data_IF_848399503419
#
_entry.id   IF_848399503419
#
_cell.length_a   1.000
_cell.length_b   1.000
_cell.length_c   1.000
_cell.angle_alpha   90.00
_cell.angle_beta   90.00
_cell.angle_gamma   90.00
#
_symmetry.space_group_name_H-M   'P 1'
#
loop_
_entity.id
_entity.type
_entity.pdbx_description
1 polymer ?
#
# COMPACT_ATOMS: atom_id res chain seq x y z
N UNK A 1 17.59 -2.56 -2.52
CA UNK A 1 17.93 -1.73 -3.68
C UNK A 1 16.81 -0.50 -3.70
N UNK A 2 17.92 0.21 -3.83
CA UNK A 2 16.72 1.92 -3.43
C UNK A 2 16.53 2.23 -4.71
N UNK A 3 15.73 3.49 -4.42
CA UNK A 3 14.61 3.63 -5.38
C UNK A 3 15.53 4.94 -6.20
N UNK A 4 15.85 3.63 -7.71
CA UNK A 4 16.69 4.50 -9.15
C UNK A 4 15.63 4.32 -10.05
N UNK A 5 15.17 5.20 -10.87
CA UNK A 5 14.50 4.99 -12.32
C UNK A 5 13.77 4.52 -12.45
N UNK A 6 12.30 5.86 -12.30
CA UNK A 6 11.06 5.77 -12.85
C UNK A 6 11.05 6.42 -13.95
N UNK A 7 11.05 6.07 -15.08
CA UNK A 7 11.28 6.86 -16.49
C UNK A 7 9.88 6.99 -17.09
N UNK A 8 10.09 8.24 -17.54
CA UNK A 8 8.16 9.00 -17.66
C UNK A 8 7.45 9.98 -16.56
N UNK A 9 7.49 10.72 -16.79
CA UNK A 9 6.39 11.71 -15.59
C UNK A 9 5.89 10.80 -15.02
N UNK A 10 6.20 10.90 -13.66
CA UNK A 10 5.67 9.96 -12.52
C UNK A 10 4.45 10.46 -11.84
N UNK A 11 4.09 12.08 -11.72
CA UNK A 11 3.01 12.57 -11.25
C UNK A 11 2.78 11.37 -9.83
N UNK A 12 1.83 10.92 -9.89
CA UNK A 12 1.31 10.50 -8.38
C UNK A 12 2.66 9.05 -8.03
N UNK A 13 2.88 8.30 -9.01
CA UNK A 13 3.92 7.46 -8.62
C UNK A 13 5.54 7.96 -8.10
N UNK A 14 5.89 9.33 -8.48
CA UNK A 14 7.06 9.96 -8.12
C UNK A 14 6.82 10.61 -6.61
N UNK A 15 5.54 11.07 -6.53
CA UNK A 15 5.33 11.68 -5.67
C UNK A 15 5.02 9.65 -4.31
N UNK A 16 4.59 9.09 -4.61
CA UNK A 16 4.43 8.25 -3.25
C UNK A 16 5.94 7.69 -3.03
N UNK A 17 6.66 7.05 -4.13
CA UNK A 17 7.93 6.92 -3.80
C UNK A 17 9.17 8.08 -3.51
N UNK A 18 8.41 9.03 -3.24
CA UNK A 18 9.40 10.19 -2.73
C UNK A 18 8.99 9.93 -1.32
N UNK A 19 7.98 9.61 -1.06
CA UNK A 19 7.78 9.61 0.76
C UNK A 19 8.75 8.10 1.29
N UNK A 20 9.01 7.34 0.32
CA UNK A 20 9.99 6.67 1.37
C UNK A 20 11.40 6.85 1.55
N UNK A 21 11.94 7.69 0.70
CA UNK A 21 13.15 8.57 0.57
C UNK A 21 14.39 7.43 -0.01
N UNK A 22 15.61 7.78 -0.02
CA UNK A 22 16.81 6.57 -0.13
C UNK A 22 16.35 5.34 0.67
N UNK A 23 15.80 4.79 0.62
CA UNK A 23 15.98 3.05 1.57
C UNK A 23 15.77 1.88 1.00
N UNK A 24 16.88 0.72 1.78
CA UNK A 24 16.10 -0.35 0.69
C UNK A 24 15.03 -1.39 1.34
N UNK A 25 14.58 -1.61 0.35
CA UNK A 25 13.35 -2.27 -0.24
C UNK A 25 12.68 -2.73 0.87
N UNK A 26 13.65 -4.42 1.40
CA UNK A 26 13.44 -4.92 2.94
C UNK A 26 13.54 -4.02 3.83
N UNK A 27 14.03 -2.93 4.34
CA UNK A 27 14.11 -1.99 5.60
C UNK A 27 12.83 -1.21 5.28
N UNK A 28 12.16 -0.55 3.93
CA UNK A 28 11.29 0.09 3.74
C UNK A 28 9.64 -1.06 4.29
N UNK A 29 9.69 -2.30 3.73
CA UNK A 29 8.82 -3.23 4.56
C UNK A 29 8.83 -2.98 5.23
N UNK A 30 9.87 -3.08 6.58
CA UNK A 30 10.05 -3.70 7.63
C UNK A 30 9.26 -2.49 8.29
N UNK A 31 10.15 -1.03 8.17
CA UNK A 31 9.20 -0.11 8.87
C UNK A 31 8.15 0.10 8.90
N UNK A 32 7.00 -0.25 7.66
CA UNK A 32 6.14 -0.08 7.38
C UNK A 32 5.29 -0.76 8.03
N UNK A 33 5.71 -2.45 8.29
CA UNK A 33 5.12 -3.28 9.64
C UNK A 33 5.09 -2.77 11.10
N UNK A 34 6.32 -1.79 10.62
CA UNK A 34 6.13 -1.39 12.69
C UNK A 34 5.26 -0.57 13.00
N UNK A 35 5.06 0.71 11.45
CA UNK A 35 3.76 1.30 11.77
C UNK A 35 2.65 1.21 11.45
N UNK A 36 2.06 0.11 11.14
CA UNK A 36 0.67 -0.94 11.15
C UNK A 36 0.53 -1.34 12.40
N UNK A 37 2.16 -1.84 13.29
CA UNK A 37 1.69 -2.21 14.82
C UNK A 37 1.62 -0.98 15.94
N UNK A 38 1.82 -0.19 15.54
CA UNK A 38 1.99 1.21 16.62
C UNK A 38 0.36 2.17 15.92
N UNK A 39 -0.60 1.85 15.45
CA UNK A 39 -1.39 2.04 15.17
C UNK A 39 -2.32 2.14 16.64
N UNK A 40 -3.09 2.77 17.13
CA UNK A 40 -3.65 3.35 18.29
C UNK A 40 -5.14 2.72 17.66
N UNK A 41 -5.15 1.60 17.74
CA UNK A 41 -6.71 1.32 17.65
C UNK A 41 -7.92 1.76 18.30
N UNK A 42 -7.74 2.15 19.61
CA UNK A 42 -8.40 2.45 20.91
C UNK A 42 -8.96 4.21 20.14
N UNK A 43 -7.95 4.67 19.78
CA UNK A 43 -8.19 6.36 19.00
C UNK A 43 -9.16 6.09 17.51
N UNK A 44 -8.43 4.88 16.86
CA UNK A 44 -9.14 4.64 15.73
C UNK A 44 -10.81 4.58 16.26
N UNK A 45 -11.31 3.33 16.91
CA UNK A 45 -12.32 3.18 17.04
C UNK A 45 -13.29 4.17 17.96
N UNK A 46 -12.38 5.26 18.47
CA UNK A 46 -13.49 6.66 18.64
C UNK A 46 -13.76 7.42 17.76
N UNK A 47 -13.21 7.58 16.50
CA UNK A 47 -13.38 8.02 15.58
C UNK A 47 -14.44 7.55 14.53
N UNK A 48 -14.13 5.87 14.53
CA UNK A 48 -15.48 5.02 14.11
C UNK A 48 -15.57 5.32 12.76
N UNK A 49 -16.71 5.49 11.98
CA UNK A 49 -17.07 6.19 10.74
C UNK A 49 -17.03 7.44 10.28
N UNK A 50 -16.69 8.36 11.52
CA UNK A 50 -16.64 9.83 11.00
C UNK A 50 -15.67 9.90 10.01
N UNK A 51 -16.44 10.83 9.32
CA UNK A 51 -15.47 11.76 8.06
C UNK A 51 -14.88 12.90 7.91
N UNK A 52 -14.12 13.14 7.59
CA UNK A 52 -13.18 14.70 7.39
C UNK A 52 -14.11 15.54 6.39
N UNK A 53 -15.13 15.10 5.68
CA UNK A 53 -15.21 15.95 4.29
C UNK A 53 -16.70 14.68 3.91
N UNK A 54 -18.18 15.09 2.98
CA UNK A 54 -19.30 14.72 2.87
C UNK A 54 -17.85 13.47 1.52
N UNK A 55 -18.61 12.94 1.35
CA UNK A 55 -18.48 11.65 0.31
C UNK A 55 -16.93 11.08 0.67
N UNK A 56 -16.24 11.24 1.82
CA UNK A 56 -14.75 10.87 1.82
C UNK A 56 -15.34 9.25 2.54
N UNK A 57 -14.13 8.74 1.96
CA UNK A 57 -14.07 7.32 2.65
C UNK A 57 -14.03 7.25 4.44
N UNK A 58 -14.54 6.35 5.25
CA UNK A 58 -14.25 5.85 6.46
C UNK A 58 -12.42 5.35 6.63
N UNK A 59 -12.24 5.21 7.67
CA UNK A 59 -10.80 4.57 8.19
C UNK A 59 -10.98 3.26 7.98
N UNK A 60 -12.02 2.79 8.02
CA UNK A 60 -12.19 1.11 7.53
C UNK A 60 -12.10 1.08 6.54
N UNK A 61 -12.58 2.11 5.57
CA UNK A 61 -12.47 1.67 3.91
C UNK A 61 -11.26 2.41 3.47
N UNK A 62 -10.41 3.29 4.61
CA UNK A 62 -9.06 3.40 3.70
C UNK A 62 -8.05 2.30 4.04
N UNK A 63 -8.41 1.95 5.15
CA UNK A 63 -7.50 0.19 5.82
C UNK A 63 -7.66 -1.03 4.40
N UNK A 64 -9.12 -1.04 4.51
CA UNK A 64 -9.41 -1.81 3.39
C UNK A 64 -8.83 -1.64 1.97
N UNK A 65 -8.62 -0.90 1.81
CA UNK A 65 -8.14 0.12 0.16
C UNK A 65 -6.81 -0.48 0.52
N UNK A 66 -6.08 0.00 1.39
CA UNK A 66 -4.19 -0.69 1.87
C UNK A 66 -4.04 -2.46 1.39
N UNK A 67 -5.29 -2.87 2.42
CA UNK A 67 -4.84 -4.34 2.24
C UNK A 67 -5.49 -5.12 0.99
N UNK A 68 -6.39 -4.25 -0.17
CA UNK A 68 -7.04 -5.14 -1.57
C UNK A 68 -5.79 -4.80 -2.36
N UNK A 69 -5.18 -3.27 -2.21
CA UNK A 69 -4.02 -2.91 -3.41
C UNK A 69 -2.95 -3.58 -3.13
N UNK A 70 -2.32 -3.70 -1.73
CA UNK A 70 -1.09 -4.42 -1.90
C UNK A 70 -1.17 -6.08 -2.39
N UNK A 71 -2.29 -6.57 -2.17
CA UNK A 71 -2.50 -8.25 -2.38
C UNK A 71 -2.13 -7.66 -4.42
N UNK A 72 -2.95 -6.76 -4.96
CA UNK A 72 -3.38 -6.86 -6.55
C UNK A 72 -1.72 -6.52 -6.26
N UNK A 73 -1.01 -6.06 -5.77
CA UNK A 73 0.33 -5.38 -6.60
C UNK A 73 1.63 -6.46 -6.17
N UNK A 74 1.40 -7.19 -5.19
CA UNK A 74 2.00 -8.35 -5.03
C UNK A 74 1.35 -9.42 -6.05
N UNK A 75 0.33 -9.56 -6.50
CA UNK A 75 -0.13 -10.31 -7.65
C UNK A 75 0.73 -10.00 -8.86
N UNK A 76 0.86 -9.20 -9.03
CA UNK A 76 1.24 -8.25 -10.33
C UNK A 76 2.88 -8.38 -10.19
N UNK A 77 3.60 -8.17 -9.05
CA UNK A 77 5.13 -8.68 -8.64
C UNK A 77 5.48 -9.97 -9.34
N UNK A 78 4.46 -11.09 -8.47
CA UNK A 78 4.24 -12.46 -8.97
C UNK A 78 4.86 -12.78 -10.29
N UNK A 79 3.95 -11.90 -11.47
CA UNK A 79 3.50 -12.28 -12.60
C UNK A 79 4.73 -12.00 -13.24
N UNK A 80 5.54 -11.14 -12.67
CA UNK A 80 6.50 -10.75 -13.28
C UNK A 80 8.04 -11.62 -12.91
N UNK A 81 7.72 -11.21 -11.68
CA UNK A 81 9.01 -12.34 -10.86
C UNK A 81 9.17 -13.77 -11.40
N UNK A 82 7.82 -14.49 -12.20
CA UNK A 82 7.62 -15.59 -12.54
C UNK A 82 8.10 -15.53 -14.34
N UNK A 83 8.25 -14.75 -14.86
CA UNK A 83 8.53 -14.29 -16.27
C UNK A 83 7.34 -14.57 -17.07
N UNK A 84 6.07 -14.47 -16.77
CA UNK A 84 4.98 -14.94 -17.33
C UNK A 84 4.61 -13.21 -18.10
N UNK A 85 4.75 -12.40 -17.27
CA UNK A 85 4.86 -10.91 -18.04
C UNK A 85 3.47 -10.33 -18.45
N UNK A 86 2.13 -10.93 -18.18
CA UNK A 86 1.05 -10.37 -18.68
C UNK A 86 0.82 -9.29 -17.78
N UNK A 87 0.44 -7.88 -18.08
CA UNK A 87 -0.26 -6.95 -17.37
C UNK A 87 -1.82 -7.24 -17.38
N UNK A 88 -1.55 -7.00 -16.24
CA UNK A 88 -3.18 -7.10 -15.86
C UNK A 88 -3.89 -5.57 -15.76
N UNK A 89 -5.13 -6.35 -16.37
CA UNK A 89 -6.19 -4.60 -16.63
C UNK A 89 -5.95 -3.74 -15.47
N UNK A 90 -6.50 -2.14 -15.64
CA UNK A 90 -6.22 -0.62 -14.53
C UNK A 90 -7.64 -1.47 -13.84
N UNK A 91 -7.90 -1.29 -11.85
CA UNK A 91 -9.03 -1.86 -11.43
C UNK A 91 -9.39 -0.01 -10.75
N UNK A 92 -10.71 -0.17 -10.94
CA UNK A 92 -11.43 1.73 -10.43
C UNK A 92 -11.71 1.36 -8.69
N UNK A 93 -10.46 2.01 -8.05
CA UNK A 93 -10.54 2.06 -6.37
C UNK A 93 -12.06 2.57 -6.14
N UNK A 94 -12.74 3.53 -6.70
CA UNK A 94 -14.26 4.13 -6.12
C UNK A 94 -14.93 2.90 -6.04
N UNK A 95 -14.98 2.37 -7.33
CA UNK A 95 -16.09 1.02 -7.36
C UNK A 95 -15.34 0.11 -6.15
N UNK A 96 -14.62 -0.30 -6.20
CA UNK A 96 -13.97 -1.21 -5.42
C UNK A 96 -14.38 -0.61 -3.57
N UNK A 97 -14.01 0.91 -3.48
CA UNK A 97 -14.30 1.11 -2.12
C UNK A 97 -15.78 0.98 -1.69
N UNK A 98 -16.69 1.83 -3.13
CA UNK A 98 -18.07 1.78 -2.60
C UNK A 98 -18.42 0.34 -1.86
N UNK A 99 -17.77 -0.73 -2.97
CA UNK A 99 -18.62 -1.94 -2.90
C UNK A 99 -18.11 -3.08 -1.68
N UNK A 100 -17.09 -2.48 -0.99
CA UNK A 100 -16.68 -3.14 0.12
C UNK A 100 -17.46 -3.32 1.10
N UNK A 101 -17.18 -3.92 2.10
CA UNK A 101 -17.95 -3.99 3.42
C UNK A 101 -16.99 -3.96 4.43
N UNK A 102 -16.34 -3.07 4.25
CA UNK A 102 -15.09 -2.33 5.45
C UNK A 102 -15.80 -1.22 6.44
N UNK A 103 -16.70 -1.05 6.34
CA UNK A 103 -17.36 -0.37 7.23
C UNK A 103 -18.40 -1.81 8.74
N UNK A 104 -18.49 -2.58 8.05
CA UNK A 104 -19.04 -3.72 8.93
C UNK A 104 -17.82 -4.28 9.55
N UNK A 105 -16.73 -4.20 9.75
CA UNK A 105 -16.14 -4.79 10.05
C UNK A 105 -15.12 -3.84 11.33
N UNK A 106 -14.65 -4.78 11.82
CA UNK A 106 -14.05 -3.53 13.37
C UNK A 106 -12.70 -3.61 12.95
N UNK A 107 -11.85 -2.64 13.39
CA UNK A 107 -10.65 -1.61 13.47
C UNK A 107 -9.29 -2.81 13.50
N UNK A 108 -10.09 -3.43 14.74
CA UNK A 108 -8.71 -4.60 15.28
C UNK A 108 -8.71 -5.65 13.51
N UNK A 109 -9.85 -6.22 13.38
CA UNK A 109 -10.01 -6.58 12.19
C UNK A 109 -9.03 -6.24 10.70
N UNK A 110 -9.30 -5.13 10.18
CA UNK A 110 -8.75 -4.83 9.44
C UNK A 110 -7.05 -4.38 9.81
N UNK A 111 -7.05 -3.96 11.17
CA UNK A 111 -5.30 -3.95 10.98
C UNK A 111 -5.04 -5.03 11.03
N UNK A 112 -5.41 -6.00 11.83
CA UNK A 112 -5.08 -7.58 11.74
C UNK A 112 -4.87 -7.95 10.64
N UNK A 113 -5.60 -8.00 9.54
CA UNK A 113 -5.52 -8.72 8.37
C UNK A 113 -4.50 -7.41 7.39
N UNK A 114 -4.57 -6.60 7.56
CA UNK A 114 -3.27 -5.42 7.04
C UNK A 114 -2.04 -5.90 7.59
N UNK A 115 -2.17 -6.16 8.62
CA UNK A 115 -0.41 -6.77 8.95
C UNK A 115 0.30 -8.37 8.89
N UNK A 116 -0.94 -9.18 8.77
CA UNK A 116 -0.71 -10.25 7.83
C UNK A 116 -0.45 -10.48 6.16
N UNK A 117 -1.36 -9.72 5.88
CA UNK A 117 -0.79 -9.23 4.14
C UNK A 117 0.35 -8.50 4.17
N UNK A 118 1.07 -7.76 4.80
CA UNK A 118 2.10 -7.24 5.01
C UNK A 118 3.23 -8.24 5.47
N UNK A 119 3.44 -8.84 6.36
CA UNK A 119 4.27 -10.15 6.93
C UNK A 119 4.41 -11.01 5.83
N UNK A 120 3.50 -11.40 4.54
CA UNK A 120 3.04 -12.47 3.19
C UNK A 120 4.17 -11.72 2.18
N UNK A 121 3.78 -10.24 2.24
CA UNK A 121 4.70 -8.78 0.95
C UNK A 121 6.17 -9.21 1.55
N UNK A 122 6.50 -9.17 2.82
CA UNK A 122 7.59 -9.30 3.21
C UNK A 122 8.63 -10.55 2.71
N UNK A 123 7.66 -11.79 3.07
CA UNK A 123 8.50 -12.82 2.92
C UNK A 123 8.72 -13.33 1.80
N UNK A 124 7.11 -12.61 0.66
CA UNK A 124 7.67 -12.78 -0.31
C UNK A 124 8.95 -12.09 -1.62
N UNK A 125 8.99 -10.59 -1.56
CA UNK A 125 9.97 -9.92 -1.72
C UNK A 125 11.42 -10.05 -1.06
N UNK A 126 11.35 -10.67 -0.21
CA UNK A 126 12.48 -11.60 0.72
C UNK A 126 13.36 -12.75 0.16
N UNK A 127 11.85 -13.55 -0.58
CA UNK A 127 12.68 -14.45 -1.20
C UNK A 127 13.08 -14.35 -2.62
N UNK A 128 13.13 -13.12 -3.02
CA UNK A 128 13.52 -12.74 -4.54
C UNK A 128 14.74 -12.51 -4.66
N UNK A 129 15.58 -13.16 -5.46
CA UNK A 129 17.15 -12.73 -5.62
C UNK A 129 17.21 -11.63 -5.89
N UNK A 130 18.39 -10.97 -6.11
CA UNK A 130 18.71 -9.81 -7.27
C UNK A 130 18.36 -9.60 -8.57
N UNK A 131 18.95 -10.45 -9.34
CA UNK A 131 18.00 -10.97 -10.99
C UNK A 131 16.60 -10.50 -10.72
N UNK A 132 15.67 -11.32 -10.25
CA UNK A 132 14.34 -10.90 -10.08
C UNK A 132 14.01 -10.01 -9.86
N UNK A 133 14.69 -9.43 -8.71
CA UNK A 133 14.10 -7.85 -7.83
C UNK A 133 14.32 -6.34 -9.20
N UNK A 134 15.36 -6.63 -10.09
CA UNK A 134 15.40 -6.13 -11.01
C UNK A 134 15.36 -6.20 -12.46
N UNK A 135 14.60 -7.24 -12.50
CA UNK A 135 13.84 -7.42 -13.70
C UNK A 135 12.68 -6.31 -13.99
N UNK A 136 12.56 -5.74 -15.13
CA UNK A 136 11.76 -4.68 -15.74
C UNK A 136 10.43 -5.20 -15.53
N UNK A 137 9.45 -4.43 -15.59
CA UNK A 137 8.28 -4.47 -15.23
C UNK A 137 7.59 -3.59 -15.68
N UNK A 138 5.92 -3.73 -16.20
CA UNK A 138 5.16 -3.01 -16.93
C UNK A 138 4.39 -2.31 -15.74
N UNK A 139 4.15 -1.48 -14.69
CA UNK A 139 3.00 -1.07 -13.62
C UNK A 139 2.54 0.32 -14.17
N UNK A 140 1.41 -0.19 -13.89
CA UNK A 140 0.52 1.16 -14.83
C UNK A 140 1.09 1.33 -16.19
N UNK A 141 1.72 2.89 -16.49
CA UNK A 141 2.29 2.61 -17.88
C UNK A 141 3.34 3.44 -17.35
N UNK A 142 4.64 2.77 -16.62
CA UNK A 142 5.58 2.94 -15.77
C UNK A 142 6.11 1.57 -15.81
N UNK A 143 7.47 1.36 -17.25
CA UNK A 143 8.60 0.42 -16.88
C UNK A 143 9.57 1.14 -15.73
N UNK A 144 9.84 -0.18 -15.12
CA UNK A 144 10.03 0.16 -13.56
C UNK A 144 11.02 -1.39 -13.14
N UNK A 145 12.13 -1.24 -12.24
CA UNK A 145 12.54 -2.72 -12.09
C UNK A 145 11.26 -3.20 -10.52
N UNK A 146 11.52 -4.45 -10.88
CA UNK A 146 10.45 -5.04 -9.76
C UNK A 146 10.14 -4.56 -8.47
N UNK A 147 11.27 -4.71 -7.84
CA UNK A 147 11.32 -3.95 -6.17
C UNK A 147 10.50 -2.49 -6.21
N UNK A 148 10.59 -2.01 -7.34
CA UNK A 148 9.91 -0.74 -6.86
C UNK A 148 8.27 -1.04 -6.78
N UNK A 149 7.85 -1.66 -7.00
CA UNK A 149 6.51 -2.50 -6.73
C UNK A 149 6.45 -2.10 -4.99
N UNK A 150 7.34 -3.20 -4.58
CA UNK A 150 7.60 -3.24 -3.21
C UNK A 150 8.12 -1.57 -2.60
N UNK A 151 8.49 -0.98 -2.65
CA UNK A 151 8.73 -0.04 -2.63
C UNK A 151 7.61 1.45 -2.90
N UNK A 152 6.36 1.35 -3.60
CA UNK A 152 5.22 1.76 -4.09
C UNK A 152 4.54 1.43 -2.81
N UNK A 153 4.34 0.34 -2.57
CA UNK A 153 3.52 -0.51 -1.41
C UNK A 153 3.45 0.18 -0.09
N UNK A 154 4.58 0.33 0.46
CA UNK A 154 5.39 1.22 1.65
C UNK A 154 4.75 2.84 1.73
N UNK A 155 5.28 3.09 0.10
CA UNK A 155 4.60 4.71 0.36
C UNK A 155 3.21 4.82 0.18
N UNK A 156 2.77 4.08 -0.54
CA UNK A 156 1.06 4.38 -0.47
C UNK A 156 0.42 3.93 0.60
N UNK A 157 0.99 2.99 1.90
CA UNK A 157 0.54 3.15 3.05
C UNK A 157 0.94 4.46 4.16
N UNK A 158 1.97 5.16 3.57
CA UNK A 158 2.41 6.30 3.91
C UNK A 158 1.59 7.65 3.83
N UNK A 159 1.27 7.54 2.47
CA UNK A 159 0.54 8.22 1.99
C UNK A 159 -0.78 8.49 3.08
N UNK A 160 -1.56 7.31 3.19
CA UNK A 160 -2.83 7.09 3.34
C UNK A 160 -2.92 6.91 4.85
N UNK A 161 -1.75 6.76 5.51
CA UNK A 161 -1.20 6.91 7.04
C UNK A 161 -1.20 8.33 7.26
N UNK A 162 -0.61 9.45 6.57
CA UNK A 162 -0.58 10.78 6.97
C UNK A 162 -2.38 11.40 6.38
N UNK A 163 -2.85 10.91 5.74
CA UNK A 163 -4.22 11.16 5.68
C UNK A 163 -4.88 11.25 6.73
N UNK A 164 -5.09 9.97 7.13
CA UNK A 164 -5.71 9.28 8.78
C UNK A 164 -5.06 10.29 9.61
N UNK A 165 -3.40 10.75 9.74
CA UNK A 165 -3.15 11.64 10.45
C UNK A 165 -3.94 12.44 10.59
N UNK A 166 -3.14 13.81 9.67
CA UNK A 166 -3.99 14.96 9.14
C UNK A 166 -5.58 14.99 9.15
N UNK A 167 -6.13 14.44 9.00
CA UNK A 167 -7.56 14.81 8.34
C UNK A 167 -8.55 13.84 9.35
N UNK A 168 -7.79 12.83 9.99
CA UNK A 168 -8.87 11.72 11.07
C UNK A 168 -8.52 12.23 12.38
N UNK A 169 -7.46 12.38 12.70
CA UNK A 169 -7.20 12.09 14.39
C UNK A 169 -7.49 13.33 15.06
N UNK A 170 -7.84 14.18 13.98
CA UNK A 170 -8.81 16.05 14.74
C UNK A 170 -10.42 15.51 14.74
N UNK A 171 -10.61 14.60 14.70
CA UNK A 171 -12.38 14.22 14.39
C UNK A 171 -12.69 13.07 15.73
N UNK A 172 -11.40 13.28 16.81
CA UNK A 172 -11.35 12.10 18.09
C UNK A 172 -11.12 13.57 19.14
N UNK A 173 -12.29 13.95 19.03
CA UNK A 173 -13.06 14.61 20.36
C UNK A 173 -14.09 14.40 21.54
#
# INVERSE_FOLDING_TARGET
MKNQEVKKNPGFLEYVLKLTGDIELNEALQISLDQIDKLDIAQLNRIGLKTYERDKWTIHKILQHLIDWERIWCFRAIIFARGEGTVPGAHDQEIMGKNSNADELSIEQLVNELRVVRQSTIMMFGSFNKKILETNCVFFEYEMPLHTIGLTITAHQIHHFNIIKERYLPLDK
#
